data_IF_257404843582
#
_entry.id   IF_257404843582
#
_cell.length_a   1.000
_cell.length_b   1.000
_cell.length_c   1.000
_cell.angle_alpha   90.00
_cell.angle_beta   90.00
_cell.angle_gamma   90.00
#
_symmetry.space_group_name_H-M   'P 1'
#
loop_
_entity.id
_entity.type
_entity.pdbx_description
1 polymer ?
#
# COMPACT_ATOMS: atom_id res chain seq x y z
N UNK A 1 28.56 -41.85 11.62
CA UNK A 1 29.80 -42.20 12.11
C UNK A 1 30.83 -41.98 11.77
N UNK A 2 31.21 -40.62 11.84
CA UNK A 2 32.84 -40.20 11.27
C UNK A 2 33.43 -39.55 12.55
N UNK A 3 34.67 -40.07 13.08
CA UNK A 3 35.28 -39.09 14.42
C UNK A 3 36.30 -38.46 14.03
N UNK A 4 36.32 -37.10 13.97
CA UNK A 4 37.86 -36.27 14.06
C UNK A 4 37.58 -35.39 15.15
N UNK A 5 38.89 -35.45 15.76
CA UNK A 5 39.51 -35.07 17.44
C UNK A 5 39.41 -33.58 17.48
N UNK A 6 39.57 -33.44 19.10
CA UNK A 6 39.73 -32.14 19.65
C UNK A 6 41.43 -32.20 19.22
N UNK A 7 41.84 -30.65 19.14
CA UNK A 7 43.32 -30.29 19.44
C UNK A 7 42.92 -29.16 20.37
N UNK A 8 43.89 -28.87 21.49
CA UNK A 8 43.92 -27.85 22.41
C UNK A 8 45.26 -27.02 22.13
N UNK A 9 45.05 -25.95 22.61
CA UNK A 9 46.09 -24.99 23.26
C UNK A 9 47.35 -24.29 22.30
N UNK A 10 47.37 -23.28 22.17
CA UNK A 10 48.24 -22.18 22.14
C UNK A 10 47.99 -21.02 23.40
N UNK A 11 48.99 -21.01 24.52
CA UNK A 11 49.05 -19.89 24.72
C UNK A 11 49.35 -18.64 24.39
N UNK A 12 48.87 -17.38 24.88
CA UNK A 12 49.86 -16.38 24.41
C UNK A 12 48.83 -15.06 25.71
N UNK A 13 49.73 -14.89 26.49
CA UNK A 13 49.57 -13.87 27.68
C UNK A 13 50.54 -12.91 27.77
N UNK A 14 50.33 -11.61 27.76
CA UNK A 14 51.07 -10.43 27.71
C UNK A 14 50.63 -9.24 28.17
N UNK A 15 50.44 -9.65 29.43
CA UNK A 15 51.03 -8.11 30.41
C UNK A 15 51.32 -7.29 29.81
N UNK A 16 50.90 -5.94 29.58
CA UNK A 16 51.79 -4.33 30.27
C UNK A 16 50.77 -3.47 30.41
N UNK A 17 50.78 -3.09 31.65
CA UNK A 17 49.30 -1.62 32.44
C UNK A 17 50.26 -0.52 31.41
N UNK A 18 49.42 0.50 31.79
CA UNK A 18 49.69 2.09 31.49
C UNK A 18 48.44 2.56 31.82
N UNK A 19 47.86 3.09 32.88
CA UNK A 19 46.93 4.42 32.83
C UNK A 19 47.27 5.63 33.27
N UNK A 20 47.04 6.75 32.84
CA UNK A 20 47.54 8.00 32.93
C UNK A 20 46.19 8.57 32.90
N UNK A 21 45.50 10.18 33.04
CA UNK A 21 45.02 10.02 34.17
C UNK A 21 43.72 11.18 33.71
N UNK A 22 42.52 11.03 34.40
CA UNK A 22 41.45 12.04 34.74
C UNK A 22 41.67 13.18 34.84
N UNK A 23 41.09 14.50 33.90
CA UNK A 23 40.40 15.54 34.36
C UNK A 23 39.54 16.17 33.37
N UNK A 24 38.63 16.89 33.75
CA UNK A 24 37.39 16.86 33.30
C UNK A 24 37.09 17.97 31.97
N UNK A 25 35.65 18.16 31.86
CA UNK A 25 34.59 19.43 31.03
C UNK A 25 35.09 19.71 29.60
N UNK A 26 34.45 19.10 29.12
CA UNK A 26 33.12 19.95 28.31
C UNK A 26 32.26 19.39 27.55
N UNK A 27 30.86 19.65 27.79
CA UNK A 27 29.60 19.42 27.57
C UNK A 27 29.95 19.45 25.78
N UNK A 28 29.79 18.75 24.91
CA UNK A 28 29.40 18.86 23.63
C UNK A 28 28.12 18.44 23.27
N UNK A 29 26.69 18.58 23.82
CA UNK A 29 25.55 18.30 23.53
C UNK A 29 25.67 18.42 21.96
N UNK A 30 26.03 18.08 21.29
CA UNK A 30 25.44 18.23 19.76
C UNK A 30 24.14 17.64 19.68
N UNK A 31 22.87 18.47 19.88
CA UNK A 31 21.59 18.37 19.30
C UNK A 31 21.51 17.77 17.79
N UNK A 32 20.99 16.15 17.62
CA UNK A 32 20.83 15.83 16.41
C UNK A 32 19.96 17.74 15.39
N UNK A 33 20.98 17.58 14.40
CA UNK A 33 20.96 18.57 13.72
C UNK A 33 19.28 17.66 12.73
N UNK A 34 18.23 17.96 13.18
CA UNK A 34 16.92 17.63 12.51
C UNK A 34 17.71 18.10 10.70
N UNK A 35 17.69 17.37 9.95
CA UNK A 35 17.97 17.22 8.22
C UNK A 35 16.89 18.28 8.51
N UNK A 36 16.98 19.19 7.21
CA UNK A 36 16.41 19.93 6.60
C UNK A 36 15.13 19.38 5.67
N UNK A 37 14.14 19.00 5.98
CA UNK A 37 13.08 18.55 5.73
C UNK A 37 12.82 19.09 4.55
N UNK A 38 13.73 19.41 3.61
CA UNK A 38 13.29 19.52 2.06
C UNK A 38 11.95 17.98 1.72
N UNK A 39 10.46 18.15 1.97
CA UNK A 39 10.11 17.16 1.39
C UNK A 39 9.58 17.96 0.54
N UNK A 40 9.56 17.07 -0.96
CA UNK A 40 9.68 16.95 -2.39
C UNK A 40 7.90 17.36 -2.04
N UNK A 41 7.56 18.89 -1.97
CA UNK A 41 6.02 19.10 -2.13
C UNK A 41 5.38 18.79 -2.61
N UNK A 42 5.33 17.94 -3.99
CA UNK A 42 4.48 17.17 -4.29
C UNK A 42 3.69 16.13 -4.12
N UNK A 43 4.74 15.24 -3.04
CA UNK A 43 4.25 13.98 -2.17
C UNK A 43 3.54 14.70 -1.20
N UNK A 44 3.44 16.00 -0.61
CA UNK A 44 2.75 16.49 0.52
C UNK A 44 1.65 16.86 -0.39
N UNK A 45 1.09 17.39 -1.75
CA UNK A 45 0.11 17.71 -1.59
C UNK A 45 -0.77 16.74 -2.06
N UNK A 46 -0.35 15.85 -2.40
CA UNK A 46 -1.26 14.35 -2.63
C UNK A 46 -1.50 13.53 -1.16
N UNK A 47 -0.45 13.84 -0.30
CA UNK A 47 -1.37 13.42 0.93
C UNK A 47 -1.97 13.79 2.01
N UNK A 48 -2.42 15.57 1.81
CA UNK A 48 -3.14 16.33 1.79
C UNK A 48 -4.48 15.91 1.23
N UNK A 49 -4.39 15.97 -0.02
CA UNK A 49 -5.61 15.63 -0.45
C UNK A 49 -6.48 14.49 -0.34
N UNK A 50 -5.36 13.11 0.42
CA UNK A 50 -5.82 11.87 1.08
C UNK A 50 -6.37 12.24 2.51
N UNK A 51 -5.62 13.30 3.10
CA UNK A 51 -6.89 13.63 3.93
C UNK A 51 -7.59 14.27 4.58
N UNK A 52 -8.23 14.44 3.47
CA UNK A 52 -9.25 15.80 3.01
C UNK A 52 -10.46 15.09 3.32
N UNK A 53 -10.68 13.57 3.09
CA UNK A 53 -12.11 13.56 3.67
C UNK A 53 -12.11 12.91 5.20
N UNK A 54 -11.04 12.30 6.05
CA UNK A 54 -10.84 12.10 7.12
C UNK A 54 -10.68 13.56 7.55
N UNK A 55 -10.50 14.79 7.53
CA UNK A 55 -10.13 15.97 7.83
C UNK A 55 -12.00 16.60 7.85
N UNK A 56 -13.01 16.40 6.65
CA UNK A 56 -14.19 16.65 6.49
C UNK A 56 -14.84 15.73 7.51
N UNK A 57 -14.89 14.47 7.48
CA UNK A 57 -15.21 13.35 8.67
C UNK A 57 -15.45 14.07 10.25
N UNK A 58 -13.60 14.12 10.41
CA UNK A 58 -13.74 15.46 11.68
C UNK A 58 -14.09 16.16 12.20
N UNK A 59 -14.52 16.97 10.93
CA UNK A 59 -14.98 18.79 11.00
C UNK A 59 -16.32 18.25 11.55
N UNK A 60 -17.30 17.46 10.50
CA UNK A 60 -18.64 16.37 10.67
C UNK A 60 -18.98 16.19 11.91
N UNK A 61 -17.99 15.43 12.54
CA UNK A 61 -17.94 14.67 13.48
C UNK A 61 -18.02 15.87 14.90
N UNK A 62 -17.34 17.20 14.77
CA UNK A 62 -17.64 18.18 15.39
C UNK A 62 -18.40 19.08 15.49
N UNK A 63 -19.11 19.01 14.39
CA UNK A 63 -20.86 19.81 14.29
C UNK A 63 -21.41 19.37 14.70
N UNK A 64 -22.04 17.61 14.76
CA UNK A 64 -22.57 17.21 15.27
C UNK A 64 -22.17 16.34 16.71
N UNK A 65 -21.52 17.14 17.23
CA UNK A 65 -21.12 17.34 18.81
C UNK A 65 -21.92 18.34 19.14
N UNK A 66 -21.87 19.52 18.52
CA UNK A 66 -22.47 21.06 19.15
C UNK A 66 -24.26 20.59 18.61
N UNK A 67 -24.63 19.63 18.15
CA UNK A 67 -26.20 19.27 17.37
C UNK A 67 -26.70 18.16 18.35
N UNK A 68 -25.69 17.76 19.22
CA UNK A 68 -25.80 16.58 20.41
C UNK A 68 -26.16 15.06 19.52
N UNK A 69 -26.02 14.98 18.20
CA UNK A 69 -26.21 13.65 17.58
C UNK A 69 -25.03 13.04 17.59
N UNK A 70 -25.72 11.63 18.71
CA UNK A 70 -24.07 11.48 19.34
C UNK A 70 -24.37 9.54 18.47
N UNK A 71 -25.09 8.85 16.73
CA UNK A 71 -24.53 8.28 16.03
C UNK A 71 -24.08 8.96 14.82
N UNK A 72 -24.26 9.80 14.69
CA UNK A 72 -23.44 10.38 13.15
C UNK A 72 -21.83 10.72 14.01
N UNK A 73 -21.88 11.64 15.55
CA UNK A 73 -20.55 11.37 15.85
C UNK A 73 -19.34 10.90 15.72
N UNK A 74 -20.48 9.28 16.27
CA UNK A 74 -19.32 8.22 16.35
C UNK A 74 -19.54 7.79 14.93
N UNK A 75 -19.82 7.84 14.09
CA UNK A 75 -19.55 7.42 12.78
C UNK A 75 -18.67 7.94 12.16
N UNK A 76 -18.41 9.56 12.04
CA UNK A 76 -17.95 10.49 11.69
C UNK A 76 -16.53 10.78 12.31
N UNK A 77 -16.48 10.01 13.54
CA UNK A 77 -15.13 9.91 14.20
C UNK A 77 -14.49 8.50 13.91
N UNK A 78 -15.23 7.43 14.14
CA UNK A 78 -14.64 6.34 13.41
C UNK A 78 -13.66 6.52 11.93
N UNK A 79 -14.94 7.23 11.06
CA UNK A 79 -14.62 7.34 9.39
C UNK A 79 -13.47 7.73 9.55
N UNK A 80 -13.26 9.14 10.37
CA UNK A 80 -11.70 10.18 10.10
C UNK A 80 -10.60 9.43 10.85
N UNK A 81 -11.28 8.23 11.84
CA UNK A 81 -9.99 7.66 12.17
C UNK A 81 -9.39 6.90 11.40
N UNK A 82 -10.34 5.92 10.56
CA UNK A 82 -10.02 4.97 9.79
C UNK A 82 -9.71 5.52 8.65
N UNK A 83 -9.74 6.68 8.06
CA UNK A 83 -9.30 7.36 7.24
C UNK A 83 -7.56 8.13 7.30
N UNK A 84 -7.79 8.44 8.68
CA UNK A 84 -6.10 8.93 8.40
C UNK A 84 -4.93 8.22 9.14
N UNK A 85 -5.71 6.60 9.69
CA UNK A 85 -4.62 5.76 9.96
C UNK A 85 -4.26 4.68 8.60
N UNK A 86 -5.18 4.72 7.40
CA UNK A 86 -5.16 4.10 6.06
C UNK A 86 -3.84 4.97 5.89
N UNK A 87 -4.09 6.71 5.73
CA UNK A 87 -3.30 7.33 4.94
C UNK A 87 -1.49 7.16 5.76
N UNK A 88 -1.80 7.26 6.63
CA UNK A 88 -0.56 6.79 7.66
C UNK A 88 0.10 5.54 7.42
N UNK A 89 -0.36 4.87 6.65
CA UNK A 89 -0.32 3.37 6.55
C UNK A 89 0.69 3.69 5.10
N UNK A 90 2.05 2.79 5.02
CA UNK A 90 2.58 3.25 3.40
C UNK A 90 1.79 2.25 2.49
N UNK A 91 2.35 2.72 0.94
CA UNK A 91 1.36 2.48 0.19
C UNK A 91 -0.33 3.44 0.04
N UNK A 92 -0.75 3.79 0.93
CA UNK A 92 -1.84 4.51 0.55
C UNK A 92 -2.25 5.60 -0.68
N UNK A 93 -0.88 6.20 -1.08
CA UNK A 93 -1.25 6.67 -1.86
C UNK A 93 -1.43 6.19 -3.27
N UNK A 94 -0.71 4.38 -3.35
CA UNK A 94 -1.08 3.42 -4.15
C UNK A 94 -2.33 2.71 -4.60
N UNK A 95 -2.91 2.71 -3.31
CA UNK A 95 -4.30 2.19 -3.21
C UNK A 95 -5.20 3.08 -3.53
N UNK A 96 -5.39 4.45 -3.21
CA UNK A 96 -5.93 5.65 -3.42
C UNK A 96 -6.02 5.40 -5.18
N UNK A 97 -4.85 5.49 -6.12
CA UNK A 97 -4.38 5.89 -6.80
C UNK A 97 -5.15 4.65 -7.97
N UNK A 98 -4.90 3.47 -7.26
CA UNK A 98 -5.25 2.07 -8.02
C UNK A 98 -7.30 2.47 -7.99
N UNK A 99 -7.42 2.42 -7.29
CA UNK A 99 -8.69 2.07 -6.57
C UNK A 99 -9.68 3.37 -7.46
N UNK A 100 -9.11 4.97 -7.80
CA UNK A 100 -9.38 5.96 -8.44
C UNK A 100 -10.00 5.09 -9.93
N UNK A 101 -8.57 4.81 -10.60
CA UNK A 101 -8.21 4.26 -11.92
C UNK A 101 -8.97 2.74 -12.50
N UNK A 102 -8.80 2.00 -11.24
CA UNK A 102 -10.26 0.67 -11.59
C UNK A 102 -11.38 1.12 -11.37
N UNK A 103 -12.23 2.33 -10.38
CA UNK A 103 -13.39 2.51 -10.37
C UNK A 103 -13.38 3.33 -11.83
N UNK A 104 -12.81 4.35 -12.51
CA UNK A 104 -12.95 4.83 -13.73
C UNK A 104 -13.41 3.87 -14.78
N UNK A 105 -12.39 2.79 -14.68
CA UNK A 105 -12.65 1.72 -15.74
C UNK A 105 -13.52 0.94 -15.80
N UNK A 106 -13.99 0.42 -14.47
CA UNK A 106 -15.46 -0.19 -14.45
C UNK A 106 -16.63 0.65 -14.62
N UNK A 107 -16.84 2.05 -14.55
CA UNK A 107 -17.86 3.28 -15.02
C UNK A 107 -17.87 2.87 -16.31
N UNK A 108 -16.64 3.26 -17.02
CA UNK A 108 -16.62 3.19 -18.60
C UNK A 108 -17.04 1.92 -19.28
N UNK A 109 -16.44 0.89 -18.78
CA UNK A 109 -17.12 -0.88 -18.95
C UNK A 109 -18.50 -0.63 -18.74
N UNK A 110 -19.07 -0.55 -17.63
CA UNK A 110 -20.22 -0.55 -17.47
C UNK A 110 -21.13 0.50 -18.30
N UNK A 111 -21.31 1.81 -18.45
CA UNK A 111 -21.86 2.12 -19.42
C UNK A 111 -21.71 2.01 -20.71
N UNK A 112 -20.50 1.23 -21.03
CA UNK A 112 -20.71 1.10 -22.45
C UNK A 112 -20.97 -0.75 -22.81
N UNK A 113 -21.72 -1.62 -22.06
CA UNK A 113 -22.35 -2.51 -21.60
C UNK A 113 -23.41 -2.40 -21.90
N UNK A 114 -24.13 -1.17 -21.28
CA UNK A 114 -25.06 -1.14 -21.50
C UNK A 114 -25.82 -0.67 -23.02
N UNK A 115 -25.37 -0.12 -23.90
CA UNK A 115 -25.10 0.51 -25.28
C UNK A 115 -25.99 -1.06 -25.77
N UNK A 116 -26.81 -0.74 -26.59
CA UNK A 116 -27.45 -1.80 -27.51
C UNK A 116 -26.37 -2.22 -28.89
N UNK A 117 -26.20 -1.09 -29.39
CA UNK A 117 -25.11 -0.62 -30.61
C UNK A 117 -23.43 -1.61 -30.34
N UNK A 118 -23.58 -2.01 -29.16
CA UNK A 118 -21.81 -3.33 -29.21
C UNK A 118 -22.30 -4.11 -29.57
N UNK A 119 -23.56 -4.44 -29.20
CA UNK A 119 -24.26 -6.36 -30.04
C UNK A 119 -23.85 -6.52 -31.67
N UNK A 120 -23.63 -5.21 -32.32
CA UNK A 120 -23.58 -4.94 -33.56
C UNK A 120 -21.94 -5.02 -33.78
N UNK A 121 -21.10 -4.49 -33.24
CA UNK A 121 -19.65 -4.82 -33.19
C UNK A 121 -19.50 -5.75 -33.58
N UNK A 122 -18.83 -6.05 -35.27
CA UNK A 122 -17.80 -6.94 -35.43
C UNK A 122 -16.23 -6.79 -35.23
N UNK A 123 -15.83 -7.01 -34.24
CA UNK A 123 -14.19 -7.34 -34.09
C UNK A 123 -13.79 -7.47 -35.71
N UNK A 124 -12.39 -7.37 -35.62
CA UNK A 124 -11.29 -7.53 -37.25
C UNK A 124 -11.25 -9.69 -36.86
N UNK A 125 -10.74 -10.04 -37.94
CA UNK A 125 -10.87 -11.34 -37.79
C UNK A 125 -9.67 -12.30 -37.09
N UNK A 126 -8.69 -11.33 -36.37
CA UNK A 126 -7.68 -11.58 -35.83
C UNK A 126 -8.11 -11.85 -34.26
N UNK A 127 -9.41 -10.79 -34.08
CA UNK A 127 -9.84 -11.24 -32.53
C UNK A 127 -10.36 -12.58 -32.37
N UNK A 128 -9.89 -13.36 -31.43
CA UNK A 128 -10.33 -14.37 -30.89
C UNK A 128 -11.13 -14.53 -30.01
N UNK A 129 -11.80 -13.27 -29.66
CA UNK A 129 -12.83 -12.99 -28.91
C UNK A 129 -13.89 -12.26 -29.07
N UNK A 130 -15.34 -12.36 -28.74
CA UNK A 130 -16.32 -11.40 -28.54
C UNK A 130 -15.92 -9.65 -28.01
N UNK A 131 -16.57 -9.10 -28.46
CA UNK A 131 -16.51 -7.69 -27.67
C UNK A 131 -17.16 -7.68 -26.13
N UNK A 132 -18.11 -7.96 -25.89
CA UNK A 132 -18.51 -8.62 -24.71
C UNK A 132 -17.86 -9.26 -23.85
N UNK A 133 -17.34 -10.42 -24.27
CA UNK A 133 -15.86 -11.38 -23.93
C UNK A 133 -14.54 -10.28 -23.69
N UNK A 134 -14.06 -9.61 -23.91
CA UNK A 134 -12.82 -8.63 -23.87
C UNK A 134 -13.78 -7.93 -23.03
N UNK A 135 -14.87 -6.87 -22.72
CA UNK A 135 -15.33 -6.06 -21.98
C UNK A 135 -14.88 -6.97 -20.18
N UNK A 136 -15.60 -8.33 -20.11
CA UNK A 136 -15.56 -8.83 -19.20
C UNK A 136 -14.11 -9.20 -18.62
N UNK A 137 -13.62 -9.92 -19.51
CA UNK A 137 -12.11 -9.76 -18.70
C UNK A 137 -11.68 -8.71 -18.48
N UNK A 138 -11.74 -7.54 -18.77
CA UNK A 138 -11.25 -6.18 -18.78
C UNK A 138 -11.49 -5.61 -17.11
N UNK A 139 -13.16 -6.26 -17.12
CA UNK A 139 -13.70 -5.29 -15.71
C UNK A 139 -13.52 -6.93 -14.52
N UNK A 140 -12.82 -7.83 -15.05
CA UNK A 140 -12.34 -8.99 -14.34
C UNK A 140 -10.88 -8.20 -13.87
N UNK A 141 -10.18 -7.97 -14.51
CA UNK A 141 -8.79 -6.87 -13.99
C UNK A 141 -9.15 -5.93 -13.13
N UNK A 142 -9.88 -4.82 -13.69
CA UNK A 142 -10.30 -3.80 -12.93
C UNK A 142 -10.86 -4.04 -11.48
N UNK A 143 -11.20 -5.26 -11.41
CA UNK A 143 -11.45 -5.90 -10.12
C UNK A 143 -10.56 -6.42 -9.16
N UNK A 144 -9.53 -7.24 -10.05
CA UNK A 144 -8.17 -7.80 -9.21
C UNK A 144 -7.32 -6.77 -8.55
N UNK A 145 -7.12 -5.53 -9.38
CA UNK A 145 -6.22 -4.45 -9.15
C UNK A 145 -7.51 -3.63 -7.78
N UNK A 146 -8.39 -3.51 -7.30
CA UNK A 146 -9.27 -2.98 -6.41
C UNK A 146 -9.03 -3.77 -5.24
N UNK A 147 -9.06 -5.33 -5.75
CA UNK A 147 -8.79 -6.01 -4.62
C UNK A 147 -7.47 -6.30 -3.98
N UNK A 148 -6.23 -6.31 -5.36
CA UNK A 148 -5.18 -6.35 -4.98
C UNK A 148 -4.38 -5.38 -3.67
N UNK A 149 -5.03 -4.02 -4.16
CA UNK A 149 -4.23 -2.64 -3.34
C UNK A 149 -3.70 -3.04 -2.13
N UNK A 150 -5.40 -2.72 -1.56
CA UNK A 150 -5.63 -3.23 -0.25
C UNK A 150 -4.66 -4.37 0.06
N UNK A 151 -5.23 -5.29 -0.18
CA UNK A 151 -4.41 -6.65 0.33
C UNK A 151 -2.82 -6.48 -0.13
N UNK A 152 -2.06 -6.09 -0.59
CA UNK A 152 -0.42 -5.85 -0.78
C UNK A 152 -0.17 -4.28 0.24
N UNK A 153 -0.96 -3.67 0.01
CA UNK A 153 -0.84 -2.41 1.46
C UNK A 153 -0.94 -3.36 2.62
N UNK A 154 -2.02 -4.30 3.03
CA UNK A 154 -2.19 -4.72 4.30
C UNK A 154 -0.95 -5.69 4.70
N UNK A 155 -0.59 -6.98 3.76
CA UNK A 155 1.01 -7.59 3.60
C UNK A 155 2.03 -6.28 3.86
N UNK A 156 2.28 -5.81 3.63
CA UNK A 156 3.51 -4.74 3.84
C UNK A 156 3.37 -4.09 5.00
N UNK A 157 2.42 -3.73 5.46
CA UNK A 157 2.08 -3.60 7.16
C UNK A 157 2.17 -4.53 8.27
N UNK A 158 1.47 -5.37 7.46
CA UNK A 158 1.59 -6.69 8.68
C UNK A 158 2.93 -7.41 9.15
N UNK A 159 3.99 -7.11 7.55
CA UNK A 159 5.43 -7.32 7.84
C UNK A 159 6.07 -6.43 8.59
N UNK A 160 6.17 -5.21 8.41
CA UNK A 160 6.08 -3.87 9.18
C UNK A 160 6.06 -4.47 10.57
N UNK A 161 5.05 -4.40 11.39
CA UNK A 161 4.46 -4.81 12.75
C UNK A 161 5.42 -5.75 13.14
N UNK A 162 5.21 -7.33 12.23
CA UNK A 162 6.15 -8.24 12.84
C UNK A 162 7.44 -7.86 13.46
N UNK A 163 8.07 -7.23 12.34
CA UNK A 163 9.50 -7.05 12.12
C UNK A 163 9.45 -5.60 13.45
N UNK A 164 8.78 -4.63 13.76
CA UNK A 164 8.93 -3.93 14.76
C UNK A 164 8.92 -4.50 16.29
N UNK A 165 7.89 -5.44 16.56
CA UNK A 165 7.33 -6.42 17.49
C UNK A 165 8.53 -7.18 17.93
N UNK A 166 9.51 -7.65 17.32
CA UNK A 166 10.62 -8.52 17.34
C UNK A 166 11.77 -7.74 17.51
N UNK A 167 12.12 -6.53 17.39
CA UNK A 167 12.78 -5.35 18.02
C UNK A 167 12.61 -4.91 19.60
N UNK A 168 11.25 -4.73 19.63
CA UNK A 168 10.86 -3.97 20.95
C UNK A 168 11.21 -5.55 22.12
N UNK A 169 10.90 -6.52 21.81
CA UNK A 169 10.85 -7.56 22.54
C UNK A 169 12.51 -7.62 23.12
N UNK A 170 13.85 -6.88 22.45
CA UNK A 170 15.36 -6.96 22.59
C UNK A 170 15.76 -5.71 23.49
N UNK A 171 14.58 -4.87 23.32
CA UNK A 171 14.62 -2.95 24.09
C UNK A 171 13.74 -3.19 25.48
N UNK A 172 14.30 -2.02 26.43
CA UNK A 172 13.83 -2.31 27.68
C UNK A 172 12.00 -2.03 27.37
N UNK A 173 11.28 -2.93 28.60
CA UNK A 173 9.98 -2.44 28.20
C UNK A 173 9.23 -1.10 28.52
N UNK A 174 9.93 -0.17 29.24
CA UNK A 174 9.25 1.49 28.92
C UNK A 174 9.18 1.94 27.97
N UNK A 175 9.33 1.89 26.60
CA UNK A 175 9.43 2.39 25.18
C UNK A 175 8.06 2.32 24.66
N UNK A 176 7.18 3.45 24.51
CA UNK A 176 5.58 2.76 24.09
C UNK A 176 5.97 3.44 22.52
N UNK A 177 6.42 3.84 21.55
CA UNK A 177 6.41 4.21 20.38
C UNK A 177 7.73 3.95 20.05
N UNK A 178 7.37 2.97 19.31
CA UNK A 178 8.58 2.73 18.01
C UNK A 178 8.68 3.55 16.71
N UNK A 179 9.40 3.96 16.85
CA UNK A 179 10.09 4.46 15.12
C UNK A 179 10.47 3.85 14.19
N UNK A 180 9.41 3.39 13.27
CA UNK A 180 10.12 2.49 11.80
C UNK A 180 11.19 3.54 10.96
N UNK A 181 12.14 3.20 10.72
CA UNK A 181 12.75 4.00 9.91
C UNK A 181 12.26 3.41 8.21
N UNK A 182 13.24 4.27 7.77
CA UNK A 182 12.40 4.28 6.09
C UNK A 182 13.12 2.90 5.49
N UNK A 183 14.89 2.24 6.12
CA UNK A 183 14.95 1.59 5.38
C UNK A 183 14.46 -0.12 5.85
N UNK A 184 13.80 -0.09 6.87
CA UNK A 184 12.94 -1.00 7.21
C UNK A 184 11.64 -0.75 6.51
N UNK A 185 10.90 0.12 6.33
CA UNK A 185 9.87 -0.07 5.64
C UNK A 185 10.36 -0.91 4.35
N UNK A 186 10.98 -0.06 3.61
CA UNK A 186 11.46 -0.32 2.14
C UNK A 186 12.07 -1.79 2.08
N UNK A 187 13.00 -2.52 3.19
CA UNK A 187 13.17 -3.83 3.08
C UNK A 187 11.92 -4.63 3.47
N UNK A 188 10.94 -4.29 3.91
CA UNK A 188 9.80 -4.91 4.45
C UNK A 188 9.00 -5.33 3.32
N UNK A 189 8.70 -3.88 2.50
CA UNK A 189 8.26 -3.73 1.36
C UNK A 189 8.80 -4.73 0.19
N UNK A 190 9.89 -5.09 0.24
CA UNK A 190 10.88 -5.76 -1.09
C UNK A 190 10.68 -7.36 -0.34
N UNK A 191 10.54 -7.32 0.40
CA UNK A 191 10.89 -9.25 1.10
C UNK A 191 9.08 -9.26 0.80
N UNK A 192 7.91 -8.26 1.10
CA UNK A 192 6.69 -8.88 0.67
C UNK A 192 6.53 -8.99 -0.92
N UNK A 193 7.49 -8.10 -1.63
CA UNK A 193 7.49 -7.79 -2.87
C UNK A 193 8.02 -8.92 -4.01
N UNK A 194 8.83 -9.98 -3.13
CA UNK A 194 9.90 -11.14 -4.00
C UNK A 194 9.09 -12.09 -3.35
N UNK A 195 8.72 -12.35 -2.45
CA UNK A 195 8.79 -13.28 -1.31
C UNK A 195 6.90 -14.29 -1.29
N UNK A 196 6.23 -12.94 -1.11
CA UNK A 196 4.50 -13.15 -1.64
C UNK A 196 3.92 -13.61 -3.00
N UNK A 197 3.57 -15.01 -2.51
CA UNK A 197 3.31 -15.63 -4.09
C UNK A 197 2.08 -14.77 -4.72
N UNK A 198 0.97 -14.61 -3.57
CA UNK A 198 -0.10 -13.11 -4.41
C UNK A 198 0.57 -12.26 -5.13
N UNK A 199 1.23 -11.51 -4.49
CA UNK A 199 2.05 -10.71 -5.71
C UNK A 199 3.01 -10.99 -7.03
N UNK A 200 3.54 -12.20 -7.20
CA UNK A 200 4.11 -12.21 -7.87
C UNK A 200 2.52 -12.99 -8.92
N UNK A 201 1.75 -13.52 -8.38
CA UNK A 201 1.31 -14.08 -9.42
C UNK A 201 0.25 -12.63 -10.13
N UNK A 202 0.12 -11.52 -8.72
CA UNK A 202 -0.75 -10.05 -9.41
C UNK A 202 0.60 -9.76 -10.71
N UNK A 203 1.72 -9.69 -10.62
CA UNK A 203 2.60 -9.34 -11.89
C UNK A 203 2.11 -9.74 -13.00
N UNK A 204 2.14 -11.43 -13.16
CA UNK A 204 1.82 -11.70 -13.80
C UNK A 204 0.36 -11.71 -14.60
N UNK A 205 -0.66 -11.19 -13.92
CA UNK A 205 -2.19 -10.80 -14.03
C UNK A 205 -2.39 -8.90 -14.77
N UNK A 206 -1.04 -8.22 -14.24
CA UNK A 206 -0.97 -7.37 -14.93
C UNK A 206 -0.27 -7.31 -16.04
N UNK A 207 0.75 -8.13 -16.46
CA UNK A 207 1.61 -8.37 -17.49
C UNK A 207 0.49 -8.97 -18.90
N UNK A 208 -0.61 -9.58 -18.01
CA UNK A 208 -1.74 -10.33 -19.33
C UNK A 208 -2.58 -8.78 -19.35
N UNK A 209 -3.11 -8.66 -18.75
CA UNK A 209 -4.32 -7.02 -18.41
C UNK A 209 -3.56 -6.34 -19.42
N UNK A 210 -2.32 -5.57 -19.21
CA UNK A 210 -1.11 -4.84 -20.31
C UNK A 210 -1.28 -5.20 -21.46
N UNK A 211 -1.21 -6.76 -21.89
CA UNK A 211 -1.17 -7.17 -23.09
C UNK A 211 -2.87 -7.54 -23.93
N UNK A 212 -3.84 -7.43 -22.70
CA UNK A 212 -5.27 -7.65 -23.11
C UNK A 212 -5.62 -6.17 -23.84
N UNK A 213 -5.58 -5.07 -22.80
CA UNK A 213 -5.58 -3.70 -22.97
C UNK A 213 -5.17 -3.18 -24.60
N UNK A 214 -4.36 -3.31 -24.91
CA UNK A 214 -3.34 -3.30 -26.01
C UNK A 214 -4.12 -4.21 -27.26
N UNK A 215 -3.84 -4.99 -27.19
CA UNK A 215 -5.24 -6.31 -28.29
C UNK A 215 -6.78 -5.45 -28.38
N UNK A 216 -7.26 -5.24 -27.58
CA UNK A 216 -8.29 -4.81 -27.38
C UNK A 216 -8.70 -3.23 -27.89
N UNK A 217 -7.55 -2.65 -27.39
CA UNK A 217 -7.57 -0.86 -28.02
C UNK A 217 -7.37 -1.35 -29.46
N UNK A 218 -6.89 -2.11 -30.08
CA UNK A 218 -6.82 -2.33 -31.70
C UNK A 218 -7.92 -2.62 -32.19
N UNK A 219 -8.46 -3.64 -31.55
CA UNK A 219 -9.78 -4.34 -32.33
C UNK A 219 -10.47 -3.46 -31.95
N UNK A 220 -11.07 -2.20 -30.82
CA UNK A 220 -12.11 -1.69 -31.02
C UNK A 220 -11.86 -0.50 -31.58
N UNK A 221 -10.81 0.20 -32.24
CA UNK A 221 -10.52 1.17 -33.37
C UNK A 221 -10.49 1.15 -34.45
N UNK A 222 -11.22 -0.38 -34.78
CA UNK A 222 -10.26 -0.61 -36.31
C UNK A 222 -11.64 -0.49 -37.17
N UNK A 223 -12.95 -0.46 -36.28
CA UNK A 223 -14.41 0.16 -36.91
C UNK A 223 -15.25 1.08 -35.67
N UNK A 224 -14.30 2.54 -35.52
CA UNK A 224 -15.14 3.21 -34.50
C UNK A 224 -16.45 3.54 -34.01
N UNK A 225 -17.17 3.43 -35.46
CA UNK A 225 -18.50 3.62 -35.67
C UNK A 225 -19.44 2.84 -34.86
N UNK A 226 -19.31 1.81 -34.78
CA UNK A 226 -19.67 0.47 -34.84
C UNK A 226 -18.92 -0.11 -33.18
N UNK A 227 -17.91 0.01 -32.81
CA UNK A 227 -17.28 -1.08 -31.54
C UNK A 227 -16.65 0.29 -30.93
N UNK A 228 -16.93 1.29 -31.05
CA UNK A 228 -16.72 2.50 -30.09
C UNK A 228 -17.41 3.65 -29.77
N UNK A 229 -18.51 3.74 -29.96
CA UNK A 229 -19.45 4.81 -29.88
C UNK A 229 -19.06 5.52 -28.67
N UNK A 230 -18.97 6.66 -28.83
CA UNK A 230 -18.60 7.68 -27.55
C UNK A 230 -17.38 7.85 -27.06
N UNK A 231 -16.82 6.65 -27.54
CA UNK A 231 -14.82 6.56 -27.36
C UNK A 231 -14.64 5.72 -25.95
N UNK A 232 -15.80 5.42 -25.32
CA UNK A 232 -15.93 4.48 -24.00
C UNK A 232 -15.18 3.10 -23.89
N UNK A 233 -14.80 2.18 -24.85
CA UNK A 233 -14.35 0.83 -24.82
C UNK A 233 -12.60 1.61 -24.88
N UNK A 234 -12.40 2.44 -25.81
CA UNK A 234 -10.71 3.06 -25.87
C UNK A 234 -10.36 3.79 -24.91
N UNK A 235 -10.99 4.85 -24.14
CA UNK A 235 -10.86 5.38 -23.07
C UNK A 235 -10.30 4.35 -21.77
N UNK A 236 -11.81 3.24 -21.66
CA UNK A 236 -11.24 1.81 -20.98
C UNK A 236 -9.77 1.13 -21.06
N UNK A 237 -9.24 0.99 -22.27
CA UNK A 237 -8.44 0.00 -22.80
C UNK A 237 -7.45 1.23 -22.90
N UNK A 238 -7.45 2.24 -22.77
CA UNK A 238 -5.95 3.16 -22.47
C UNK A 238 -5.80 3.73 -20.89
N UNK A 239 -7.07 3.38 -19.80
CA UNK A 239 -6.77 3.21 -18.60
C UNK A 239 -5.92 2.07 -18.15
N UNK A 240 -6.77 0.95 -18.49
CA UNK A 240 -5.73 -0.94 -18.06
C UNK A 240 -4.34 -0.25 -18.69
N UNK A 241 -4.23 0.65 -19.51
CA UNK A 241 -2.67 0.34 -20.00
C UNK A 241 -1.83 1.24 -19.09
N UNK A 242 -2.56 2.41 -18.76
CA UNK A 242 -1.75 3.45 -18.23
C UNK A 242 -1.61 2.97 -16.65
N UNK A 243 -3.13 2.08 -16.27
CA UNK A 243 -2.94 1.52 -14.67
C UNK A 243 -1.43 0.31 -14.78
N UNK A 244 -1.42 -0.05 -15.66
CA UNK A 244 -0.26 -1.29 -15.68
C UNK A 244 1.16 -0.52 -15.72
N UNK A 245 0.90 0.84 -16.33
CA UNK A 245 2.40 1.84 -16.31
C UNK A 245 2.55 2.16 -15.28
N UNK A 246 1.68 2.88 -14.44
CA UNK A 246 1.73 3.46 -13.20
C UNK A 246 1.81 2.49 -11.95
N UNK A 247 1.57 1.41 -12.08
CA UNK A 247 1.69 0.18 -11.05
C UNK A 247 3.34 0.03 -11.40
N UNK A 248 3.90 -0.16 -12.37
CA UNK A 248 5.20 -0.55 -12.56
C UNK A 248 5.97 0.45 -12.17
N UNK A 249 6.02 1.79 -12.76
CA UNK A 249 6.31 2.67 -12.09
C UNK A 249 6.54 3.57 -10.73
N UNK A 250 5.37 2.96 -10.16
CA UNK A 250 5.46 2.70 -8.20
C UNK A 250 6.22 1.98 -7.83
N UNK A 251 6.12 0.65 -8.36
CA UNK A 251 7.15 -0.22 -8.01
C UNK A 251 8.72 0.30 -8.04
N UNK A 252 8.83 0.49 -9.09
CA UNK A 252 10.30 1.05 -9.66
C UNK A 252 10.74 1.79 -8.85
N UNK A 253 9.57 3.15 -8.44
CA UNK A 253 9.88 3.90 -7.52
C UNK A 253 10.28 3.53 -6.20
N UNK A 254 9.80 2.36 -5.40
CA UNK A 254 9.54 2.02 -3.92
C UNK A 254 11.25 1.00 -4.34
N UNK A 255 11.09 0.28 -5.55
CA UNK A 255 12.62 -0.29 -5.27
C UNK A 255 14.09 0.29 -4.98
N UNK A 256 13.59 1.25 -6.22
CA UNK A 256 15.00 2.15 -6.48
C UNK A 256 14.94 3.23 -5.44
N UNK A 257 14.16 4.32 -5.23
CA UNK A 257 13.84 5.17 -4.36
C UNK A 257 14.01 5.00 -2.50
N UNK A 258 14.67 5.64 -1.88
CA UNK A 258 14.50 5.30 -1.05
C UNK A 258 13.76 6.86 -0.64
N UNK A 259 13.25 7.62 -1.06
CA UNK A 259 12.79 8.94 -0.82
C UNK A 259 11.14 8.84 -0.87
N UNK A 260 11.05 7.86 -1.25
CA UNK A 260 9.38 7.54 -1.45
C UNK A 260 8.90 7.01 0.02
N UNK A 261 9.65 6.56 0.78
CA UNK A 261 9.57 5.83 1.90
C UNK A 261 9.59 6.94 2.83
N UNK A 262 8.14 7.26 3.65
CA UNK A 262 7.87 7.95 4.61
C UNK A 262 7.84 7.28 6.19
N UNK A 263 9.05 7.79 6.56
CA UNK A 263 9.05 7.48 8.70
C UNK A 263 7.74 7.11 8.92
N UNK A 264 7.82 6.28 9.75
CA UNK A 264 6.51 6.03 10.68
C UNK A 264 6.19 5.81 12.06
N UNK A 265 5.53 6.38 12.59
CA UNK A 265 5.61 6.18 14.31
C UNK A 265 4.50 5.07 14.33
N UNK A 266 4.69 4.01 14.80
CA UNK A 266 4.16 2.47 15.18
C UNK A 266 3.91 3.09 17.04
N UNK A 267 2.25 3.30 17.61
CA UNK A 267 2.14 3.50 19.01
C UNK A 267 1.67 2.07 19.23
N UNK A 268 2.45 1.22 20.07
CA UNK A 268 2.29 -0.06 20.15
C UNK A 268 0.69 -0.46 21.12
N UNK A 269 0.50 0.71 21.52
CA UNK A 269 -1.38 0.38 22.23
C UNK A 269 -2.04 0.86 21.30
N UNK A 270 -2.05 0.76 19.56
CA UNK A 270 -2.93 0.51 18.90
C UNK A 270 -3.18 -1.45 18.85
N UNK A 271 -2.31 -2.12 18.80
CA UNK A 271 -2.43 -3.53 18.88
C UNK A 271 -3.67 -4.37 20.01
N UNK A 272 -3.56 -3.27 21.64
CA UNK A 272 -4.22 -3.74 22.21
C UNK A 272 -5.67 -3.14 21.98
N UNK A 273 -6.24 -2.37 21.18
CA UNK A 273 -7.21 -1.96 20.98
C UNK A 273 -8.01 -2.58 19.77
N UNK A 274 -7.56 -3.10 18.91
CA UNK A 274 -7.22 -3.83 17.61
C UNK A 274 -8.26 -5.80 18.11
N UNK A 275 -6.94 -5.77 19.11
CA UNK A 275 -7.06 -7.49 19.45
C UNK A 275 -8.78 -7.61 20.47
N UNK A 276 -8.69 -6.21 21.24
CA UNK A 276 -10.11 -6.22 22.24
C UNK A 276 -11.18 -6.29 20.92
N UNK A 277 -11.25 -5.44 20.08
CA UNK A 277 -12.33 -5.24 19.11
C UNK A 277 -12.14 -6.72 18.53
N UNK A 278 -11.32 -7.73 18.46
CA UNK A 278 -12.01 -9.01 17.40
C UNK A 278 -12.42 -9.37 18.95
N UNK A 279 -12.11 -9.88 19.32
CA UNK A 279 -12.18 -10.68 20.85
C UNK A 279 -13.83 -10.06 21.43
N UNK A 280 -14.46 -9.04 21.53
CA UNK A 280 -15.06 -8.73 21.44
C UNK A 280 -16.48 -9.01 19.91
N UNK A 281 -16.20 -9.21 18.75
CA UNK A 281 -16.61 -9.45 18.04
C UNK A 281 -16.99 -11.25 17.76
N UNK A 282 -15.73 -11.96 18.37
CA UNK A 282 -16.15 -13.60 18.47
C UNK A 282 -17.19 -13.99 19.75
N UNK A 283 -17.09 -12.92 20.88
CA UNK A 283 -18.03 -13.08 22.08
C UNK A 283 -19.53 -12.68 21.49
N UNK A 284 -19.69 -11.95 21.08
CA UNK A 284 -21.41 -11.29 19.97
C UNK A 284 -21.39 -12.58 19.29
N UNK A 285 -20.57 -13.63 18.57
CA UNK A 285 -20.58 -14.45 17.61
C UNK A 285 -21.43 -15.55 18.36
N UNK A 286 -20.97 -15.79 19.62
CA UNK A 286 -20.93 -17.06 20.30
C UNK A 286 -22.15 -16.52 20.83
N UNK A 287 -23.20 -15.87 21.02
CA UNK A 287 -24.20 -15.92 21.78
C UNK A 287 -25.39 -16.17 21.24
N UNK A 288 -25.99 -17.60 21.45
CA UNK A 288 -27.23 -18.47 20.52
C UNK A 288 -28.86 -17.59 21.07
#
# INVERSE_FOLDING_TARGET
>A
QAIWPQDRSRLGAGHLAGSPPRFPLFLCATAPRAPPLEMIYIFSGVGSCCRLPGMLCGACGNLCKQLNCNACRRCCEACSGGCSAFVARPLSSFVVITSAMSIAELVYLATTFQNEDLQKCVLPEDAFVTVSGWVVVQMAFALLNLCFAPYFQYRVWEKICEESNSEELLQDPEVTVVSVTKEEVRESFKQVFLHDFGVCFYFLALGASFVWSGKGYRWVTTHPELCNPGGGLSFSANVGYAFAIVAVLYTVAWYCCGICARATEIRSGYQEVEQAEQEEQEETKGSP
#
